data_IF_108513481561
#
_entry.id   IF_108513481561
#
_cell.length_a   1.000
_cell.length_b   1.000
_cell.length_c   1.000
_cell.angle_alpha   90.00
_cell.angle_beta   90.00
_cell.angle_gamma   90.00
#
_symmetry.space_group_name_H-M   'P 1'
#
loop_
_entity.id
_entity.type
_entity.pdbx_description
1 polymer ?
#
# COMPACT_ATOMS: atom_id res chain seq x y z
N UNK A 1 4.83 16.89 9.60
CA UNK A 1 3.64 15.48 9.27
C UNK A 1 3.72 14.42 8.85
N UNK A 2 3.95 14.59 7.61
CA UNK A 2 4.10 13.21 6.33
C UNK A 2 5.66 12.27 6.79
N UNK A 3 6.02 12.69 7.42
CA UNK A 3 7.00 11.43 8.28
C UNK A 3 6.69 10.55 9.21
N UNK A 4 5.71 10.77 10.07
CA UNK A 4 4.79 10.53 10.85
C UNK A 4 3.40 9.31 10.55
N UNK A 5 2.97 9.99 9.32
CA UNK A 5 1.67 9.69 8.62
C UNK A 5 2.38 8.49 7.70
N UNK A 6 2.97 8.78 7.16
CA UNK A 6 3.57 7.69 6.14
C UNK A 6 3.87 5.72 6.72
N UNK A 7 4.78 5.98 7.98
CA UNK A 7 4.87 4.95 8.60
C UNK A 7 3.13 4.22 9.36
N UNK A 8 2.81 5.37 10.20
CA UNK A 8 1.61 5.15 10.80
C UNK A 8 0.15 4.91 9.45
N UNK A 9 0.18 4.60 8.60
CA UNK A 9 -0.23 4.18 7.68
C UNK A 9 -0.12 2.78 7.41
N UNK A 10 1.21 2.72 6.94
CA UNK A 10 1.54 1.74 6.60
C UNK A 10 1.60 0.31 7.40
N UNK A 11 1.89 0.96 8.73
CA UNK A 11 1.84 -0.17 10.14
C UNK A 11 -0.08 -0.60 10.14
N UNK A 12 -0.80 0.40 10.16
CA UNK A 12 -2.33 0.03 9.81
C UNK A 12 -2.93 -0.91 8.61
N UNK A 13 -2.08 -0.85 7.79
CA UNK A 13 -2.63 -1.76 6.62
C UNK A 13 -1.97 -3.10 6.66
N UNK A 14 -0.63 -2.79 7.49
CA UNK A 14 0.41 -4.56 7.83
C UNK A 14 -0.86 -5.12 8.70
N UNK A 15 -1.34 -4.00 10.03
CA UNK A 15 -1.84 -4.45 10.88
C UNK A 15 -3.28 -5.31 10.71
N UNK A 16 -3.84 -4.82 9.56
CA UNK A 16 -5.15 -5.62 9.31
C UNK A 16 -4.51 -6.62 7.94
N UNK A 17 -4.14 -6.20 7.28
CA UNK A 17 -3.50 -7.32 6.61
C UNK A 17 -3.24 -8.40 7.40
N UNK A 18 -2.43 -8.82 8.90
CA UNK A 18 -2.17 -9.74 9.11
C UNK A 18 -3.25 -10.24 9.96
N UNK A 19 -4.51 -9.31 9.89
CA UNK A 19 -5.95 -10.09 10.65
C UNK A 19 -6.86 -10.47 9.82
N UNK A 20 -6.72 -10.27 8.30
CA UNK A 20 -7.26 -10.95 7.48
C UNK A 20 -7.10 -12.23 6.83
N UNK A 21 -5.75 -12.26 6.97
CA UNK A 21 -5.13 -13.05 6.85
C UNK A 21 -4.54 -14.59 7.61
N UNK A 22 -5.01 -14.25 8.89
CA UNK A 22 -4.81 -15.36 9.92
C UNK A 22 -3.43 -15.14 9.98
N UNK A 23 -2.38 -14.20 9.29
CA UNK A 23 -0.93 -14.90 9.09
C UNK A 23 -0.11 -15.45 10.26
N UNK A 24 -0.40 -14.50 11.46
CA UNK A 24 0.02 -15.25 12.84
C UNK A 24 -0.40 -16.80 13.06
N UNK A 25 -1.06 -17.29 12.99
CA UNK A 25 -1.39 -18.84 13.19
C UNK A 25 -0.77 -19.43 11.80
N UNK A 26 -0.71 -18.98 10.36
CA UNK A 26 -0.22 -19.85 9.65
C UNK A 26 0.81 -19.42 9.37
N UNK A 27 2.56 -18.34 10.13
CA UNK A 27 3.61 -18.47 10.21
C UNK A 27 3.72 -19.59 11.01
N UNK A 28 2.70 -19.43 12.34
CA UNK A 28 3.17 -20.67 12.99
C UNK A 28 3.18 -22.37 13.03
N UNK A 29 2.34 -22.60 12.05
CA UNK A 29 2.15 -23.80 11.23
C UNK A 29 3.06 -24.18 10.11
N UNK A 30 3.04 -23.48 9.25
CA UNK A 30 3.59 -23.39 7.76
C UNK A 30 5.08 -22.41 7.53
N UNK A 31 5.36 -21.83 8.67
CA UNK A 31 6.71 -20.78 8.39
C UNK A 31 6.57 -19.87 7.34
N UNK A 32 5.60 -19.87 6.44
CA UNK A 32 5.41 -18.25 5.05
C UNK A 32 4.21 -18.96 5.10
N UNK A 33 3.72 -17.45 5.01
CA UNK A 33 2.44 -16.76 4.14
C UNK A 33 2.52 -16.19 3.02
N UNK A 34 1.72 -16.96 1.89
CA UNK A 34 1.61 -15.74 0.59
C UNK A 34 0.61 -15.03 0.89
N UNK A 35 0.75 -13.73 0.49
CA UNK A 35 -0.33 -12.57 0.83
C UNK A 35 -0.35 -12.70 -0.67
N UNK A 36 -1.90 -12.66 -0.83
CA UNK A 36 -2.45 -12.39 -2.39
C UNK A 36 -2.51 -10.94 -2.72
N UNK A 37 -2.48 -10.08 -3.78
CA UNK A 37 -2.18 -8.78 -4.05
C UNK A 37 -3.94 -8.41 -4.17
N UNK A 38 -4.70 -9.34 -4.08
CA UNK A 38 -6.09 -8.50 -3.70
C UNK A 38 -6.45 -8.13 -1.83
N UNK A 39 -5.74 -9.02 -1.64
CA UNK A 39 -5.63 -9.29 0.39
C UNK A 39 -5.15 -8.04 0.74
N UNK A 40 -3.91 -7.46 0.20
CA UNK A 40 -3.39 -6.50 0.44
C UNK A 40 -3.66 -5.13 0.02
N UNK A 41 -4.75 -5.15 -1.10
CA UNK A 41 -5.36 -3.90 -2.14
C UNK A 41 -7.05 -3.86 -1.35
N UNK A 42 -7.51 -5.02 -0.68
CA UNK A 42 -8.13 -4.92 0.31
C UNK A 42 -8.45 -4.22 1.81
N UNK A 43 -7.34 -4.55 2.25
CA UNK A 43 -6.33 -3.81 3.67
C UNK A 43 -6.37 -2.72 3.34
N UNK A 44 -5.69 -2.27 2.25
CA UNK A 44 -4.85 -0.85 2.15
C UNK A 44 -7.10 -0.17 1.90
N UNK A 45 -7.76 -0.41 1.19
CA UNK A 45 -8.83 -0.26 0.39
C UNK A 45 -9.68 0.45 1.85
N UNK A 46 -9.63 -1.00 3.20
CA UNK A 46 -10.31 -0.65 3.88
C UNK A 46 -9.53 0.88 5.05
N UNK A 47 -8.57 0.20 5.64
CA UNK A 47 -7.76 1.25 6.06
C UNK A 47 -8.43 2.83 5.60
N UNK A 48 -7.45 3.17 4.15
CA UNK A 48 -8.38 4.27 3.18
C UNK A 48 -9.48 5.16 3.88
N UNK A 49 -10.63 3.84 3.35
CA UNK A 49 -12.06 4.34 4.09
C UNK A 49 -12.58 4.90 5.15
N UNK A 50 -11.69 3.66 6.48
CA UNK A 50 -12.50 3.58 7.03
C UNK A 50 -11.76 4.18 8.56
N UNK A 51 -10.21 4.79 8.75
CA UNK A 51 -9.39 5.16 9.58
C UNK A 51 -9.74 6.84 9.43
N UNK A 52 -10.02 7.37 10.44
CA UNK A 52 -10.30 8.85 10.83
C UNK A 52 -9.20 9.39 10.73
N UNK A 53 -7.99 8.82 11.03
CA UNK A 53 -6.88 9.80 10.53
C UNK A 53 -6.52 9.82 9.21
N UNK A 54 -6.71 8.79 8.28
CA UNK A 54 -6.20 8.95 6.66
C UNK A 54 -7.25 10.06 6.43
N UNK A 55 -8.84 9.62 6.84
CA UNK A 55 -9.74 10.55 6.33
C UNK A 55 -9.58 12.42 6.55
N UNK A 56 -8.98 12.19 7.88
CA UNK A 56 -8.73 13.79 8.48
C UNK A 56 -7.35 14.34 7.63
N UNK A 57 -6.42 13.67 7.18
CA UNK A 57 -5.34 13.81 6.46
C UNK A 57 -5.82 14.45 5.07
N UNK A 58 -6.63 13.40 4.43
CA UNK A 58 -7.08 13.48 3.45
C UNK A 58 -8.11 14.94 3.18
N UNK A 59 -8.71 15.57 3.98
CA UNK A 59 -9.44 17.05 4.40
C UNK A 59 -8.08 18.12 4.57
N UNK A 60 -7.21 17.54 4.85
CA UNK A 60 -6.27 18.48 5.76
C UNK A 60 -5.51 18.47 3.98
N UNK A 61 -5.27 18.03 3.26
CA UNK A 61 -4.84 18.11 2.01
C UNK A 61 -5.80 18.85 0.76
N UNK A 62 -6.78 19.04 1.27
CA UNK A 62 -7.84 19.29 0.44
C UNK A 62 -7.66 20.98 0.98
N UNK A 63 -7.92 21.23 2.41
CA UNK A 63 -7.21 22.19 3.06
C UNK A 63 -6.05 23.43 2.57
N UNK A 64 -4.78 22.37 2.39
CA UNK A 64 -4.01 23.09 2.09
C UNK A 64 -3.41 22.79 0.08
N UNK A 65 -4.53 22.67 -0.14
CA UNK A 65 -4.61 22.88 -1.87
C UNK A 65 -5.58 24.04 -1.91
N UNK A 66 -6.29 24.48 -1.20
CA UNK A 66 -7.49 25.37 -1.47
C UNK A 66 -6.65 26.62 -0.63
N UNK A 67 -5.63 26.58 0.31
CA UNK A 67 -5.08 27.73 1.00
C UNK A 67 -3.54 28.17 -0.26
N UNK A 68 -3.18 27.12 -1.05
CA UNK A 68 -2.01 27.08 -1.91
C UNK A 68 -2.82 28.14 -3.15
N UNK A 69 -3.92 27.80 -3.64
CA UNK A 69 -4.96 28.24 -4.53
C UNK A 69 -4.65 30.19 -4.31
N UNK A 70 -5.58 30.01 -2.98
CA UNK A 70 -6.09 31.74 -2.82
C UNK A 70 -4.65 32.12 -2.42
N UNK A 71 -3.53 31.80 -2.00
CA UNK A 71 -2.47 32.23 -1.79
C UNK A 71 -1.82 32.64 -3.20
N UNK A 72 -1.68 31.72 -4.24
CA UNK A 72 -1.33 32.37 -5.32
C UNK A 72 -1.89 33.06 -5.92
N UNK A 73 -3.22 33.49 -6.01
CA UNK A 73 -4.07 34.39 -6.26
C UNK A 73 -3.94 36.02 -5.62
N UNK A 74 -3.15 35.76 -4.41
CA UNK A 74 -3.13 36.98 -4.00
C UNK A 74 -1.60 37.48 -3.85
N UNK A 75 -0.78 36.68 -4.60
CA UNK A 75 0.77 36.48 -4.63
C UNK A 75 0.80 37.39 -6.09
N UNK A 76 -0.52 37.01 -7.04
CA UNK A 76 -0.48 37.44 -8.72
C UNK A 76 -1.39 38.54 -8.72
N UNK A 77 -1.74 39.48 -8.01
CA UNK A 77 -2.28 40.15 -7.68
C UNK A 77 -1.34 41.58 -7.19
N UNK A 78 -0.51 41.58 -6.66
CA UNK A 78 0.68 42.26 -6.28
C UNK A 78 2.07 41.70 -6.00
N UNK A 79 2.74 41.31 -7.57
CA UNK A 79 3.97 40.62 -7.56
C UNK A 79 4.68 41.33 -7.32
N UNK A 80 4.94 42.29 -7.06
CA UNK A 80 5.96 43.68 -6.34
C UNK A 80 6.34 43.94 -5.39
N UNK A 81 5.42 43.24 -4.34
CA UNK A 81 5.31 43.11 -2.99
C UNK A 81 5.34 41.86 -2.33
N UNK A 82 4.87 41.37 -2.80
CA UNK A 82 4.44 39.78 -2.33
C UNK A 82 5.49 38.80 -3.11
N UNK A 83 6.12 38.95 -4.17
CA UNK A 83 6.95 38.24 -4.55
C UNK A 83 8.13 38.26 -4.82
N UNK A 84 8.42 39.72 -4.66
CA UNK A 84 10.17 40.08 -4.86
C UNK A 84 10.97 39.07 -5.55
N UNK A 85 11.16 37.48 -5.06
CA UNK A 85 11.92 36.81 -5.60
C UNK A 85 11.63 35.68 -5.90
N UNK A 86 10.48 35.87 -6.95
CA UNK A 86 9.55 34.27 -7.38
C UNK A 86 9.68 33.25 -6.20
N UNK A 87 9.94 33.08 -5.10
CA UNK A 87 9.99 32.03 -4.33
C UNK A 87 8.63 31.64 -3.35
N UNK A 88 7.65 32.43 -3.16
CA UNK A 88 5.93 32.56 -3.05
C UNK A 88 5.27 31.80 -3.89
N UNK A 89 5.60 31.69 -5.29
CA UNK A 89 5.05 31.10 -6.51
C UNK A 89 5.52 29.66 -6.61
N UNK A 90 7.09 29.50 -6.73
CA UNK A 90 7.52 28.29 -6.03
C UNK A 90 6.64 27.24 -5.01
N UNK A 91 6.63 28.10 -4.00
CA UNK A 91 6.08 27.28 -2.59
C UNK A 91 4.21 26.41 -2.84
N UNK A 92 3.81 27.75 -3.76
CA UNK A 92 2.43 27.58 -4.07
C UNK A 92 2.34 26.26 -4.57
N UNK A 93 3.27 26.31 -6.22
CA UNK A 93 3.23 25.06 -7.16
C UNK A 93 3.72 23.87 -6.11
N UNK A 94 4.69 23.58 -5.18
CA UNK A 94 5.10 22.65 -4.55
C UNK A 94 3.48 22.19 -3.68
N UNK A 95 2.80 22.72 -3.13
CA UNK A 95 2.03 22.48 -2.39
C UNK A 95 0.79 21.62 -3.78
N UNK A 96 0.61 22.70 -4.60
CA UNK A 96 -0.44 21.55 -5.51
C UNK A 96 0.22 20.45 -6.05
N UNK A 97 1.42 20.47 -6.65
CA UNK A 97 1.95 19.34 -7.12
C UNK A 97 1.83 17.81 -6.23
N UNK A 98 1.91 18.05 -4.54
CA UNK A 98 1.95 17.54 -3.63
C UNK A 98 0.76 16.78 -3.60
N UNK A 99 -0.30 17.94 -3.73
CA UNK A 99 -1.99 17.23 -3.32
C UNK A 99 -2.28 16.47 -4.66
N UNK A 100 -1.56 17.05 -5.95
CA UNK A 100 -1.83 15.93 -7.17
C UNK A 100 -1.39 14.73 -7.19
N UNK A 101 0.27 14.89 -6.38
CA UNK A 101 0.76 13.24 -6.78
C UNK A 101 0.02 12.37 -5.48
N UNK A 102 -0.59 12.65 -4.35
CA UNK A 102 -1.33 12.30 -3.35
C UNK A 102 -2.42 11.87 -4.15
N UNK A 103 -3.28 12.50 -4.91
CA UNK A 103 -4.41 11.93 -5.44
C UNK A 103 -4.12 10.93 -6.21
N UNK A 104 -3.11 10.89 -7.49
CA UNK A 104 -3.15 10.02 -8.46
C UNK A 104 -2.47 8.92 -8.00
N UNK A 105 -1.30 8.54 -7.10
CA UNK A 105 -1.24 7.75 -5.99
C UNK A 105 -2.35 7.13 -5.59
N UNK A 106 -3.37 7.43 -4.49
CA UNK A 106 -4.20 7.14 -4.14
C UNK A 106 -5.38 6.45 -5.18
N UNK A 107 -5.40 7.02 -6.67
CA UNK A 107 -6.34 6.33 -7.45
C UNK A 107 -4.98 5.59 -8.13
N UNK A 108 -4.40 5.27 -8.46
CA UNK A 108 -3.42 4.19 -9.10
C UNK A 108 -3.53 3.01 -8.10
N UNK A 109 -3.46 2.98 -6.64
CA UNK A 109 -3.83 2.02 -5.64
C UNK A 109 -5.45 1.19 -5.48
N UNK A 110 -6.61 2.27 -5.93
CA UNK A 110 -8.13 1.86 -5.98
C UNK A 110 -8.16 1.99 -7.29
N UNK A 111 -7.89 2.20 -8.34
CA UNK A 111 -8.78 1.88 -9.53
C UNK A 111 -7.53 0.69 -10.55
N UNK A 112 -6.33 0.30 -9.99
CA UNK A 112 -5.54 -0.51 -10.73
C UNK A 112 -4.76 -1.75 -9.63
N UNK A 113 -5.19 -2.60 -9.65
CA UNK A 113 -4.35 -3.48 -8.84
C UNK A 113 -2.62 -3.82 -9.22
N UNK A 114 -2.29 -3.25 -10.41
CA UNK A 114 -1.06 -3.52 -10.90
C UNK A 114 0.43 -2.72 -10.25
N UNK A 115 -0.39 -2.00 -8.95
CA UNK A 115 1.17 -1.45 -8.05
C UNK A 115 1.13 -2.07 -6.59
N UNK A 116 0.05 -2.97 -6.46
CA UNK A 116 0.11 -4.21 -5.83
C UNK A 116 1.09 -5.14 -5.76
N UNK A 117 2.22 -5.80 -5.54
CA UNK A 117 2.57 -6.92 -5.55
C UNK A 117 2.55 -8.05 -4.26
N UNK A 118 2.21 -9.69 -5.19
CA UNK A 118 2.10 -10.61 -3.97
C UNK A 118 3.27 -10.42 -3.19
N UNK A 119 3.16 -10.88 -2.09
CA UNK A 119 4.24 -10.32 -1.00
C UNK A 119 4.06 -12.12 -0.40
N UNK A 120 5.39 -12.59 0.05
CA UNK A 120 5.61 -14.17 0.87
C UNK A 120 6.55 -13.69 2.19
N UNK A 121 5.10 -13.55 3.17
CA UNK A 121 5.98 -13.43 4.58
C UNK A 121 6.88 -14.44 5.18
N UNK A 122 8.17 -14.70 5.48
CA UNK A 122 8.87 -15.58 6.05
C UNK A 122 9.47 -15.98 7.72
N UNK A 123 9.45 -16.82 8.17
CA UNK A 123 9.02 -16.68 9.72
C UNK A 123 11.06 -16.45 9.94
N UNK A 124 11.50 -15.42 10.80
CA UNK A 124 12.50 -15.30 10.65
C UNK A 124 13.28 -16.71 11.64
N UNK A 125 13.99 -17.80 11.08
CA UNK A 125 14.33 -19.03 12.03
C UNK A 125 14.02 -20.25 11.19
N UNK A 126 13.06 -19.91 10.42
CA UNK A 126 12.27 -21.36 10.12
C UNK A 126 12.97 -21.40 8.72
N UNK A 127 13.83 -22.86 8.78
CA UNK A 127 14.34 -23.27 6.97
C UNK A 127 13.06 -24.19 6.88
N UNK A 128 13.12 -24.29 5.50
CA UNK A 128 12.05 -24.34 4.73
C UNK A 128 12.25 -26.12 4.56
N UNK A 129 12.06 -27.35 5.77
CA UNK A 129 11.30 -28.48 5.45
C UNK A 129 10.96 -28.85 3.94
N UNK A 130 11.96 -28.81 3.55
CA UNK A 130 11.49 -29.28 1.83
C UNK A 130 11.03 -31.30 1.82
N UNK A 131 9.87 -30.41 1.79
CA UNK A 131 8.48 -31.89 1.92
C UNK A 131 9.43 -32.75 0.74
N UNK A 132 10.36 -33.75 1.16
CA UNK A 132 10.37 -34.74 0.05
C UNK A 132 9.40 -34.71 -0.72
N UNK A 133 9.43 -34.97 -2.34
CA UNK A 133 8.09 -35.85 -2.67
C UNK A 133 8.47 -37.11 -2.43
N UNK A 134 7.04 -37.35 -2.31
CA UNK A 134 6.56 -38.35 -1.15
C UNK A 134 6.80 -39.13 -3.14
N UNK A 135 7.85 -40.43 -3.42
CA UNK A 135 7.38 -41.19 -5.01
C UNK A 135 6.40 -41.65 -5.22
N UNK A 136 5.77 -41.20 -6.25
CA UNK A 136 4.52 -42.04 -6.36
C UNK A 136 4.86 -43.00 -6.94
N UNK A 137 4.49 -44.24 -6.40
CA UNK A 137 4.97 -45.27 -6.68
C UNK A 137 3.58 -45.51 -7.60
N UNK A 138 4.02 -45.88 -8.79
CA UNK A 138 3.67 -46.75 -10.14
C UNK A 138 3.17 -47.80 -9.41
N UNK A 139 1.88 -47.96 -9.39
CA UNK A 139 1.19 -49.27 -9.04
C UNK A 139 1.26 -50.37 -10.33
N UNK A 140 1.78 -51.32 -9.84
CA UNK A 140 1.91 -52.32 -10.83
C UNK A 140 1.34 -52.95 -11.53
N UNK A 141 1.17 -52.72 -13.07
CA UNK A 141 0.47 -53.80 -14.01
C UNK A 141 0.52 -54.84 -13.63
N UNK A 142 -0.38 -55.46 -13.46
CA UNK A 142 -0.83 -57.13 -13.40
C UNK A 142 -0.48 -58.00 -14.63
N UNK A 143 0.58 -58.71 -14.71
CA UNK A 143 0.22 -60.02 -15.39
C UNK A 143 -1.12 -60.49 -15.78
N UNK A 144 -1.17 -60.03 -17.31
CA UNK A 144 -2.11 -61.03 -17.78
C UNK A 144 -1.73 -61.86 -18.55
N UNK A 145 -1.29 -63.49 -18.34
CA UNK A 145 -1.19 -63.97 -19.40
C UNK A 145 -1.85 -64.24 -20.66
N UNK A 146 -1.75 -64.93 -21.79
CA UNK A 146 -2.02 -65.68 -23.05
C UNK A 146 -3.21 -66.64 -22.39
N UNK A 147 -4.01 -67.55 -23.64
CA UNK A 147 -2.93 -67.66 -24.51
C UNK A 147 -3.78 -67.09 -26.01
#
# INVERSE_FOLDING_TARGET
MNLLFAPYFQYKVWERLMQETDAESLLETQGKVDVEKEQVLGAFKHVFMHDFAVCFYFFALIGSFTWSSYGYDWVMRDPSNCNPGGGLSFAANVGWAFFYVAVLYTLAWMCCGCCAKATTIKKPGYEEVEAEEEPTGELGQPLSSEP
#
